data_IF_726380910387
#
_entry.id   IF_726380910387
#
_cell.length_a   1.000
_cell.length_b   1.000
_cell.length_c   1.000
_cell.angle_alpha   90.00
_cell.angle_beta   90.00
_cell.angle_gamma   90.00
#
_symmetry.space_group_name_H-M   'P 1'
#
loop_
_entity.id
_entity.type
_entity.pdbx_description
1 polymer ?
#
# COMPACT_ATOMS: atom_id res chain seq x y z
N UNK A 1 -2.92 46.01 -12.76
CA UNK A 1 -2.73 44.67 -13.65
C UNK A 1 -2.49 43.57 -13.52
N UNK A 2 -2.67 42.62 -13.57
CA UNK A 2 -2.76 41.69 -13.51
C UNK A 2 -2.05 40.58 -14.00
N UNK A 3 -1.34 39.02 -13.55
CA UNK A 3 -0.97 38.51 -13.81
C UNK A 3 -0.03 38.38 -14.95
N UNK A 4 1.31 37.29 -14.67
CA UNK A 4 2.08 36.14 -14.75
C UNK A 4 2.49 35.18 -14.13
N UNK A 5 2.89 35.26 -12.98
CA UNK A 5 3.54 34.43 -12.01
C UNK A 5 2.31 33.47 -11.27
N UNK A 6 1.22 33.54 -11.10
CA UNK A 6 0.38 32.75 -10.95
C UNK A 6 0.30 30.82 -11.72
N UNK A 7 1.06 30.64 -12.49
CA UNK A 7 1.75 29.33 -12.76
C UNK A 7 2.24 28.75 -12.17
N UNK A 8 2.53 28.91 -10.75
CA UNK A 8 3.61 28.08 -10.11
C UNK A 8 3.11 26.60 -10.54
N UNK A 9 4.28 26.23 -10.96
CA UNK A 9 4.19 24.77 -11.36
C UNK A 9 4.02 24.07 -9.83
N UNK A 10 2.87 23.72 -9.97
CA UNK A 10 2.53 22.91 -8.28
C UNK A 10 3.94 21.38 -8.28
N UNK A 11 5.00 22.18 -7.54
CA UNK A 11 5.83 20.55 -7.42
C UNK A 11 5.27 20.02 -6.93
N UNK A 12 5.22 18.65 -7.74
CA UNK A 12 4.78 17.49 -7.25
C UNK A 12 5.31 16.91 -6.27
N UNK A 13 4.60 17.25 -4.56
CA UNK A 13 4.96 16.61 -3.73
C UNK A 13 5.22 15.19 -3.64
N UNK A 14 6.07 14.55 -3.23
CA UNK A 14 6.45 13.33 -2.63
C UNK A 14 5.10 12.10 -2.51
N UNK A 15 4.32 12.90 -1.17
CA UNK A 15 3.23 12.43 -0.67
C UNK A 15 2.17 12.39 -1.51
N UNK A 16 1.96 13.51 -2.54
CA UNK A 16 1.06 13.32 -3.70
C UNK A 16 1.42 11.99 -4.83
N UNK A 17 2.42 11.51 -4.84
CA UNK A 17 2.62 10.95 -5.93
C UNK A 17 3.04 9.78 -5.29
N UNK A 18 2.92 9.17 -3.94
CA UNK A 18 2.61 8.29 -2.83
C UNK A 18 1.25 7.89 -2.49
N UNK A 19 1.00 9.12 -2.54
CA UNK A 19 -0.62 9.04 -2.04
C UNK A 19 -1.22 8.35 -3.19
N UNK A 20 -1.50 8.80 -4.65
CA UNK A 20 -1.98 8.07 -5.79
C UNK A 20 -1.64 6.93 -5.68
N UNK A 21 -0.38 6.14 -5.90
CA UNK A 21 -0.15 5.21 -5.80
C UNK A 21 -0.98 3.71 -5.14
N UNK A 22 -0.94 4.40 -3.64
CA UNK A 22 -1.24 4.21 -2.09
C UNK A 22 -2.62 3.72 -2.67
N UNK A 23 -4.05 4.95 -3.15
CA UNK A 23 -5.45 5.03 -2.95
C UNK A 23 -5.40 3.93 -4.49
N UNK A 24 -5.10 4.22 -5.36
CA UNK A 24 -5.22 2.95 -6.47
C UNK A 24 -4.89 1.84 -6.26
N UNK A 25 -3.35 1.25 -5.65
CA UNK A 25 -3.51 -0.04 -5.26
C UNK A 25 -4.70 -0.45 -3.74
N UNK A 26 -5.25 0.17 -3.30
CA UNK A 26 -6.58 -0.33 -2.04
C UNK A 26 -7.45 -0.46 -2.58
N UNK A 27 -8.13 0.63 -4.15
CA UNK A 27 -8.93 0.39 -5.07
C UNK A 27 -8.90 -0.90 -5.20
N UNK A 28 -7.57 -1.44 -6.04
CA UNK A 28 -7.39 -2.61 -6.83
C UNK A 28 -7.60 -3.84 -6.08
N UNK A 29 -6.80 -3.42 -4.70
CA UNK A 29 -6.93 -5.23 -4.14
C UNK A 29 -8.24 -4.92 -3.39
N UNK A 30 -9.29 -3.90 -3.43
CA UNK A 30 -10.52 -3.98 -2.32
C UNK A 30 -10.80 -4.09 -1.28
N UNK A 31 -9.75 -3.35 -0.64
CA UNK A 31 -8.65 -2.68 0.91
C UNK A 31 -10.24 -1.97 1.46
N UNK A 32 -11.02 -2.39 2.19
CA UNK A 32 -12.11 -1.87 3.07
C UNK A 32 -10.93 -0.87 3.97
N UNK A 33 -11.99 0.12 4.41
CA UNK A 33 -11.25 1.48 5.45
C UNK A 33 -10.86 1.20 6.28
N UNK A 34 -10.64 -0.12 7.36
CA UNK A 34 -9.40 -0.17 8.66
C UNK A 34 -8.41 -0.92 7.98
N UNK A 35 -8.71 -1.59 6.71
CA UNK A 35 -7.72 -2.48 6.28
C UNK A 35 -6.24 -1.45 5.56
N UNK A 36 -6.84 -0.18 4.95
CA UNK A 36 -6.35 1.13 4.43
C UNK A 36 -5.81 1.77 5.63
N UNK A 37 -6.63 1.94 6.90
CA UNK A 37 -5.97 2.83 7.88
C UNK A 37 -4.72 2.12 8.50
N UNK A 38 -4.81 0.49 8.83
CA UNK A 38 -3.82 -0.67 9.19
C UNK A 38 -2.94 -0.01 8.44
N UNK A 39 -3.00 -0.64 7.29
CA UNK A 39 -1.85 -0.56 6.48
C UNK A 39 -0.69 0.82 5.92
N UNK A 40 -1.39 1.73 6.75
CA UNK A 40 -0.33 2.72 6.99
C UNK A 40 -0.75 3.35 8.08
N UNK A 41 -0.59 2.50 8.86
CA UNK A 41 -0.44 2.48 10.73
C UNK A 41 -1.37 3.74 11.18
N UNK A 42 -2.42 3.69 10.57
CA UNK A 42 -3.40 5.11 11.67
C UNK A 42 -4.36 4.19 11.86
N UNK A 43 -4.26 3.49 13.33
CA UNK A 43 -5.25 3.29 13.84
C UNK A 43 -5.66 4.18 14.43
N UNK A 44 -7.35 4.54 14.62
CA UNK A 44 -8.36 5.28 14.92
C UNK A 44 -8.74 6.44 14.33
N UNK A 45 -7.79 6.42 12.85
CA UNK A 45 -7.96 8.16 12.24
C UNK A 45 -9.35 7.98 11.30
N UNK A 46 -10.47 7.26 11.35
CA UNK A 46 -11.36 7.12 9.92
C UNK A 46 -11.34 8.53 9.25
N UNK A 47 -12.05 9.76 10.14
CA UNK A 47 -12.02 10.95 9.52
C UNK A 47 -11.14 11.36 8.86
N UNK A 48 -10.15 11.55 9.28
CA UNK A 48 -8.64 11.92 8.28
C UNK A 48 -8.38 11.02 7.20
N UNK A 49 -8.79 9.67 6.61
CA UNK A 49 -8.33 8.94 6.10
C UNK A 49 -9.21 9.43 5.10
N UNK A 50 -10.62 9.58 5.33
CA UNK A 50 -11.42 10.35 4.19
C UNK A 50 -10.95 11.35 3.45
N UNK A 51 -10.15 12.55 4.04
CA UNK A 51 -9.19 13.22 3.90
C UNK A 51 -8.71 13.00 2.40
N UNK A 52 -7.41 12.13 2.99
CA UNK A 52 -6.65 11.71 2.63
C UNK A 52 -6.80 10.99 1.41
N UNK A 53 -7.95 10.13 1.00
CA UNK A 53 -8.39 9.90 -0.32
C UNK A 53 -9.08 10.29 -0.67
N UNK A 54 -9.67 11.35 -0.70
CA UNK A 54 -10.23 12.62 -1.64
C UNK A 54 -8.98 13.25 -2.21
N UNK A 55 -8.33 13.79 -1.25
CA UNK A 55 -6.98 14.62 -1.63
C UNK A 55 -6.21 14.06 -2.38
N UNK A 56 -6.21 12.59 -2.53
CA UNK A 56 -5.08 11.28 -3.20
C UNK A 56 -4.00 11.98 -2.35
N UNK A 57 -3.54 11.60 -1.27
CA UNK A 57 -2.44 12.28 -0.56
C UNK A 57 -2.54 11.24 0.83
N UNK A 58 -0.61 10.71 1.20
CA UNK A 58 -0.47 10.29 2.71
C UNK A 58 -0.01 11.16 3.47
N UNK A 59 0.04 11.05 5.08
CA UNK A 59 0.45 11.58 5.85
C UNK A 59 2.09 11.94 5.62
N UNK A 60 2.87 13.05 5.41
CA UNK A 60 3.73 13.42 5.57
C UNK A 60 4.73 13.02 6.49
N UNK A 61 4.92 12.18 6.32
CA UNK A 61 5.97 11.06 7.93
C UNK A 61 6.44 9.46 6.66
N UNK A 62 7.63 9.74 7.96
CA UNK A 62 8.95 8.78 6.92
C UNK A 62 8.01 7.14 7.27
N UNK A 63 7.38 7.24 8.00
CA UNK A 63 6.66 5.39 8.08
C UNK A 63 5.79 5.02 7.37
N UNK A 64 4.90 6.39 6.85
CA UNK A 64 4.12 6.05 5.75
C UNK A 64 4.37 5.66 4.52
N UNK A 65 6.06 6.65 4.06
CA UNK A 65 6.04 6.59 3.01
C UNK A 65 7.28 5.13 2.65
N UNK A 66 7.58 4.48 3.89
CA UNK A 66 8.23 3.25 3.94
C UNK A 66 7.13 2.46 3.88
N UNK A 67 6.27 2.21 4.07
CA UNK A 67 5.02 1.59 4.31
C UNK A 67 4.29 0.76 2.71
N UNK A 68 4.11 2.75 2.14
CA UNK A 68 3.80 2.54 0.89
C UNK A 68 4.89 1.65 -0.40
N UNK A 69 6.15 2.25 0.03
CA UNK A 69 6.97 1.42 -0.93
C UNK A 69 7.07 -0.19 -0.25
N UNK A 70 7.10 -0.56 1.18
CA UNK A 70 6.72 -2.08 1.20
C UNK A 70 5.52 -2.84 0.04
N UNK A 71 4.44 -1.91 0.00
CA UNK A 71 3.11 -1.88 -0.40
C UNK A 71 3.33 -2.42 -1.94
N UNK A 72 4.09 -1.16 -2.60
CA UNK A 72 4.51 -0.97 -4.22
C UNK A 72 5.69 -2.79 -4.19
N UNK A 73 6.85 -2.86 -3.45
CA UNK A 73 7.55 -3.98 -3.59
C UNK A 73 6.53 -5.03 -4.00
N UNK A 74 5.72 -5.36 -2.88
CA UNK A 74 4.36 -6.42 -2.92
C UNK A 74 3.84 -6.87 -4.45
N UNK A 75 3.75 -5.07 -4.65
CA UNK A 75 2.76 -5.06 -6.17
C UNK A 75 3.74 -5.53 -7.07
N UNK A 76 4.72 -5.18 -7.05
CA UNK A 76 5.69 -5.38 -8.46
C UNK A 76 6.20 -7.29 -8.28
N UNK A 77 6.54 -7.47 -7.04
CA UNK A 77 6.88 -9.18 -6.97
C UNK A 77 5.85 -9.85 -7.30
N UNK A 78 4.33 -9.25 -7.23
CA UNK A 78 3.10 -10.14 -7.79
C UNK A 78 2.87 -9.99 -9.02
N UNK A 79 3.27 -9.19 -10.03
CA UNK A 79 3.26 -8.94 -10.89
C UNK A 79 4.05 -9.60 -11.69
N UNK A 80 5.11 -9.77 -11.38
CA UNK A 80 6.21 -10.46 -12.27
C UNK A 80 5.78 -11.82 -11.90
N UNK A 81 5.37 -12.57 -10.92
CA UNK A 81 5.24 -13.60 -10.74
C UNK A 81 3.75 -14.36 -11.44
N UNK A 82 3.02 -13.00 -11.53
CA UNK A 82 1.55 -13.47 -12.31
C UNK A 82 1.27 -12.62 -13.49
N UNK A 83 1.93 -12.85 -14.65
CA UNK A 83 2.61 -11.47 -15.07
C UNK A 83 1.05 -11.15 -16.36
N UNK A 84 0.51 -11.90 -16.54
CA UNK A 84 -0.72 -12.22 -17.33
C UNK A 84 -1.79 -12.28 -16.14
N UNK A 85 -2.23 -12.49 -15.57
CA UNK A 85 -3.28 -13.13 -14.37
C UNK A 85 -3.66 -12.05 -13.11
N UNK A 86 -4.20 -10.94 -13.62
CA UNK A 86 -3.96 -9.98 -12.75
C UNK A 86 -5.47 -10.18 -11.50
N UNK A 87 -5.95 -10.82 -11.74
CA UNK A 87 -7.35 -11.40 -10.74
C UNK A 87 -6.63 -11.86 -9.71
N UNK A 88 -5.48 -12.89 -9.90
CA UNK A 88 -4.49 -13.75 -8.94
C UNK A 88 -3.89 -12.55 -8.01
N UNK A 89 -2.98 -11.42 -8.37
CA UNK A 89 -2.68 -10.40 -8.01
C UNK A 89 -3.35 -9.48 -7.27
N UNK A 90 -4.34 -9.03 -7.09
CA UNK A 90 -5.49 -8.54 -6.52
C UNK A 90 -5.86 -9.29 -5.35
N UNK A 91 -6.23 -10.52 -5.57
CA UNK A 91 -6.77 -11.47 -4.57
C UNK A 91 -5.71 -12.20 -4.03
N UNK A 92 -4.27 -11.34 -3.84
CA UNK A 92 -3.13 -12.15 -3.48
C UNK A 92 -3.69 -11.81 -1.79
N UNK A 93 -3.39 -10.46 -1.33
CA UNK A 93 -3.31 -10.40 -0.21
C UNK A 93 -4.94 -10.56 0.67
N UNK A 94 -5.62 -11.19 0.29
CA UNK A 94 -7.23 -11.56 0.83
C UNK A 94 -7.08 -13.03 0.47
N UNK A 95 -6.80 -13.84 0.23
CA UNK A 95 -6.86 -15.32 0.24
C UNK A 95 -5.82 -15.67 1.16
N UNK A 96 -5.88 -17.10 1.35
CA UNK A 96 -4.85 -17.85 2.19
C UNK A 96 -3.54 -18.64 1.00
N UNK A 97 -2.37 -18.07 1.37
CA UNK A 97 -1.36 -18.70 0.76
C UNK A 97 -0.48 -19.45 1.91
N UNK A 98 -0.28 -20.40 0.94
CA UNK A 98 0.79 -21.36 1.42
C UNK A 98 1.68 -21.14 1.80
N UNK A 99 2.42 -20.26 1.09
CA UNK A 99 3.64 -19.54 0.79
C UNK A 99 3.61 -18.93 2.90
N UNK A 100 2.93 -18.84 3.36
CA UNK A 100 2.70 -18.20 4.37
C UNK A 100 2.27 -19.11 5.80
N UNK A 101 2.25 -20.26 5.48
CA UNK A 101 1.71 -21.12 5.89
C UNK A 101 0.20 -21.47 6.30
N UNK A 102 -0.25 -21.05 4.99
CA UNK A 102 -2.29 -20.54 4.99
C UNK A 102 -2.47 -19.56 5.38
N UNK A 103 -1.82 -18.80 6.15
CA UNK A 103 -2.12 -17.67 6.26
C UNK A 103 -2.88 -16.70 5.41
N UNK A 104 -3.46 -15.48 5.69
CA UNK A 104 -4.55 -14.67 5.01
C UNK A 104 -3.38 -13.61 5.26
N UNK A 105 -2.51 -12.54 4.05
CA UNK A 105 -1.92 -12.03 4.19
C UNK A 105 -2.06 -10.24 5.11
N UNK A 106 -3.09 -10.17 4.45
CA UNK A 106 -3.69 -8.51 5.24
C UNK A 106 -4.05 -9.34 6.21
N UNK A 107 -4.77 -10.06 7.21
CA UNK A 107 -5.09 -9.80 8.35
C UNK A 107 -3.78 -10.57 8.72
N UNK A 108 -3.00 -11.47 8.77
CA UNK A 108 -1.85 -11.17 9.30
C UNK A 108 -0.62 -9.98 9.34
N UNK A 109 -1.07 -8.85 9.01
CA UNK A 109 -0.49 -7.46 8.55
C UNK A 109 -0.91 -7.01 9.08
N UNK A 110 -2.71 -7.10 9.90
CA UNK A 110 -3.35 -6.21 10.47
C UNK A 110 -3.70 -6.51 12.31
N UNK A 111 -3.53 -7.94 11.97
CA UNK A 111 -3.43 -9.04 13.91
C UNK A 111 -3.14 -7.99 14.85
N UNK A 112 -1.33 -7.38 14.84
CA UNK A 112 -1.15 -6.23 15.97
C UNK A 112 -0.81 -5.68 15.37
N UNK A 113 -0.93 -4.09 15.06
CA UNK A 113 -1.03 -3.17 14.74
C UNK A 113 0.49 -2.39 15.18
N UNK A 114 1.02 -2.90 16.40
CA UNK A 114 2.39 -2.33 16.79
C UNK A 114 3.47 -3.23 15.84
N UNK A 115 3.23 -4.44 15.54
CA UNK A 115 3.89 -5.28 14.47
C UNK A 115 3.49 -5.16 12.96
N UNK A 116 2.55 -4.29 12.50
CA UNK A 116 2.15 -4.26 11.45
C UNK A 116 3.32 -3.84 10.38
N UNK A 117 4.25 -2.65 10.32
CA UNK A 117 5.68 -2.25 9.73
C UNK A 117 6.23 -3.99 9.53
N UNK A 118 6.61 -4.70 10.66
CA UNK A 118 7.65 -5.60 10.26
C UNK A 118 6.40 -7.06 9.84
N UNK A 119 5.68 -6.92 9.82
CA UNK A 119 5.02 -8.23 9.40
C UNK A 119 4.83 -7.84 7.89
N UNK A 120 4.26 -6.44 7.27
CA UNK A 120 4.50 -6.31 5.74
C UNK A 120 5.59 -5.90 5.20
N UNK A 121 6.80 -5.94 5.86
CA UNK A 121 8.26 -6.07 5.22
C UNK A 121 8.61 -7.32 5.35
N UNK A 122 7.63 -8.52 6.03
CA UNK A 122 7.99 -9.99 6.00
C UNK A 122 7.46 -10.06 4.99
N UNK A 123 6.17 -10.05 4.81
CA UNK A 123 5.58 -10.62 3.38
C UNK A 123 6.16 -10.16 1.97
N UNK A 124 6.44 -8.68 2.04
CA UNK A 124 7.68 -8.30 1.55
C UNK A 124 8.85 -9.26 0.50
N UNK A 125 9.32 -9.33 1.93
CA UNK A 125 11.14 -10.34 2.06
C UNK A 125 10.23 -11.80 1.71
N UNK A 126 9.03 -12.43 1.79
CA UNK A 126 8.70 -14.18 1.54
C UNK A 126 8.52 -14.05 -0.31
N UNK A 127 7.91 -12.59 -0.70
CA UNK A 127 7.29 -12.80 -2.19
C UNK A 127 8.75 -12.34 -2.61
N UNK A 128 9.66 -12.09 -2.83
CA UNK A 128 10.88 -11.63 -3.17
C UNK A 128 11.88 -12.73 -2.97
N UNK A 129 11.64 -13.52 -2.22
CA UNK A 129 12.56 -14.82 -1.91
C UNK A 129 11.98 -15.97 -3.32
N UNK A 130 10.42 -15.89 -3.04
CA UNK A 130 9.35 -16.99 -4.24
C UNK A 130 10.07 -16.82 -5.47
N UNK A 131 10.12 -14.55 -5.55
CA UNK A 131 10.80 -14.59 -7.11
C UNK A 131 11.70 -15.09 -7.82
N UNK A 132 13.01 -15.41 -6.33
CA UNK A 132 14.09 -15.60 -7.04
C UNK A 132 14.45 -17.41 -6.76
N UNK A 133 13.75 -17.42 -5.89
CA UNK A 133 14.12 -19.29 -5.73
C UNK A 133 13.03 -20.48 -7.01
N UNK A 134 12.01 -19.52 -7.83
CA UNK A 134 11.75 -20.32 -8.58
C UNK A 134 12.70 -20.08 -10.13
#
# INVERSE_FOLDING_TARGET
>A
MENKNTKKKQEISEERVLGKAFWTMAHLYGFNREQQAGLLGLPNYRQRLIKLEKEQLIPKDVDKKNRVGLLLGIHKNLRILFPYNREIVYAWMSKPQEDLGGLVPIDFILENPSLSYERLAFVRRRLDYIRCAG
#
